data_IF_448635918880
#
_entry.id   IF_448635918880
#
_cell.length_a   1.000
_cell.length_b   1.000
_cell.length_c   1.000
_cell.angle_alpha   90.00
_cell.angle_beta   90.00
_cell.angle_gamma   90.00
#
_symmetry.space_group_name_H-M   'P 1'
#
loop_
_entity.id
_entity.type
_entity.pdbx_description
1 polymer ?
#
# COMPACT_ATOMS: atom_id res chain seq x y z
N UNK A 1 19.83 -7.78 6.38
CA UNK A 1 21.02 -6.74 5.54
C UNK A 1 21.47 -7.50 4.50
N UNK A 2 21.84 -8.94 5.11
CA UNK A 2 22.72 -9.70 3.56
C UNK A 2 21.48 -10.48 2.60
N UNK A 3 20.43 -10.54 3.53
CA UNK A 3 19.11 -11.05 2.42
C UNK A 3 18.56 -9.56 2.12
N UNK A 4 18.91 -8.83 2.19
CA UNK A 4 18.19 -7.50 1.82
C UNK A 4 18.82 -7.01 0.17
N UNK A 5 20.58 -7.25 0.33
CA UNK A 5 21.04 -7.05 -0.49
C UNK A 5 20.67 -7.79 -1.61
N UNK A 6 20.81 -9.55 -1.12
CA UNK A 6 20.40 -10.56 -2.13
C UNK A 6 18.70 -10.22 -2.60
N UNK A 7 18.13 -9.59 -2.28
CA UNK A 7 16.79 -9.42 -2.64
C UNK A 7 17.04 -7.88 -3.64
N UNK A 8 17.67 -7.48 -3.63
CA UNK A 8 18.13 -6.02 -4.31
C UNK A 8 18.61 -6.50 -6.05
N UNK A 9 19.66 -7.53 -5.32
CA UNK A 9 20.22 -7.97 -6.66
C UNK A 9 19.24 -8.66 -7.62
N UNK A 10 18.35 -9.40 -6.94
CA UNK A 10 17.39 -10.57 -7.87
C UNK A 10 16.43 -9.42 -8.64
N UNK A 11 16.05 -8.03 -7.53
CA UNK A 11 14.99 -7.24 -8.66
C UNK A 11 15.40 -6.39 -9.66
N UNK A 12 17.32 -6.38 -9.31
CA UNK A 12 17.84 -5.62 -10.59
C UNK A 12 17.67 -6.74 -12.13
N UNK A 13 17.93 -7.95 -11.50
CA UNK A 13 17.48 -8.60 -12.55
C UNK A 13 16.28 -8.56 -13.15
N UNK A 14 15.24 -8.33 -12.45
CA UNK A 14 14.04 -8.46 -12.97
C UNK A 14 13.48 -7.41 -13.89
N UNK A 15 14.36 -6.33 -13.51
CA UNK A 15 13.89 -4.58 -13.83
C UNK A 15 14.68 -5.07 -15.41
N UNK A 16 15.63 -5.43 -15.51
CA UNK A 16 16.66 -5.59 -17.02
C UNK A 16 15.58 -6.21 -17.70
N UNK A 17 14.97 -7.37 -17.58
CA UNK A 17 14.18 -8.45 -18.02
C UNK A 17 13.06 -7.67 -18.65
N UNK A 18 12.58 -6.41 -17.78
CA UNK A 18 11.28 -5.61 -18.29
C UNK A 18 11.59 -5.13 -19.99
N UNK A 19 10.76 -5.09 -20.50
CA UNK A 19 10.66 -4.56 -21.78
C UNK A 19 11.39 -3.08 -21.84
N UNK A 20 11.61 -2.99 -23.11
CA UNK A 20 12.57 -1.61 -23.51
C UNK A 20 11.38 0.02 -23.39
N UNK A 21 11.40 0.44 -22.02
CA UNK A 21 10.28 1.68 -21.93
C UNK A 21 11.74 2.94 -21.95
N UNK A 22 11.07 4.17 -22.28
CA UNK A 22 12.37 4.95 -21.95
C UNK A 22 12.51 5.29 -20.10
N UNK A 23 11.73 5.18 -19.26
CA UNK A 23 11.88 5.11 -17.91
C UNK A 23 12.61 3.67 -17.44
N UNK A 24 12.71 2.88 -18.17
CA UNK A 24 13.57 1.53 -17.55
C UNK A 24 15.06 2.07 -17.37
N UNK A 25 15.56 3.01 -17.50
CA UNK A 25 16.75 3.36 -17.11
C UNK A 25 16.87 4.59 -15.87
N UNK A 26 15.51 4.81 -15.71
CA UNK A 26 15.59 5.32 -14.39
C UNK A 26 15.11 4.50 -12.90
N UNK A 27 14.44 3.47 -13.88
CA UNK A 27 14.19 2.32 -12.56
C UNK A 27 15.70 1.63 -12.26
N UNK A 28 16.45 1.37 -13.43
CA UNK A 28 17.88 0.75 -13.15
C UNK A 28 18.42 1.90 -11.85
N UNK A 29 18.66 2.87 -12.28
CA UNK A 29 19.44 3.88 -11.31
C UNK A 29 18.89 3.73 -10.19
N UNK A 30 17.52 3.87 -10.07
CA UNK A 30 16.97 3.58 -8.94
C UNK A 30 17.01 2.77 -7.89
N UNK A 31 17.40 1.36 -8.43
CA UNK A 31 17.85 0.09 -7.64
C UNK A 31 18.99 0.13 -7.54
N UNK A 32 20.17 0.68 -7.75
CA UNK A 32 21.53 0.40 -7.51
C UNK A 32 21.67 1.85 -6.73
N UNK A 33 20.59 2.89 -6.48
CA UNK A 33 20.52 3.96 -4.99
C UNK A 33 20.46 3.67 -3.99
N UNK A 34 19.16 2.54 -4.24
CA UNK A 34 18.54 1.79 -3.05
C UNK A 34 19.58 0.70 -2.51
N UNK A 35 20.11 0.14 -3.15
CA UNK A 35 21.01 -0.92 -3.12
C UNK A 35 22.65 -0.09 -2.34
N UNK A 36 22.91 0.91 -2.33
CA UNK A 36 23.72 1.81 -2.37
C UNK A 36 23.31 2.18 -0.92
N UNK A 37 21.70 3.01 -0.64
CA UNK A 37 21.55 3.27 0.66
C UNK A 37 21.68 2.37 1.61
N UNK A 38 21.16 0.46 1.26
CA UNK A 38 21.06 -0.38 1.99
C UNK A 38 22.51 -0.85 2.47
N UNK A 39 23.86 -0.85 1.71
CA UNK A 39 24.84 -1.03 1.75
C UNK A 39 25.80 -0.33 2.88
N UNK A 40 25.57 1.24 3.12
CA UNK A 40 25.56 2.22 3.70
C UNK A 40 24.98 2.29 5.22
N UNK A 41 23.72 1.56 5.62
CA UNK A 41 23.31 1.17 6.70
C UNK A 41 22.25 2.69 6.93
N UNK A 42 22.28 3.46 5.87
CA UNK A 42 21.21 4.91 5.69
C UNK A 42 20.18 4.36 6.79
N UNK A 43 19.15 5.43 6.92
CA UNK A 43 18.25 5.16 8.13
C UNK A 43 17.33 4.51 7.24
N UNK A 44 16.55 3.51 8.24
CA UNK A 44 15.44 2.85 7.78
C UNK A 44 14.12 3.22 7.21
N UNK A 45 13.67 4.66 7.62
CA UNK A 45 12.83 5.09 6.68
C UNK A 45 12.87 5.98 5.38
N UNK A 46 14.18 6.34 5.58
CA UNK A 46 14.67 6.57 3.96
C UNK A 46 15.15 6.24 3.10
N UNK A 47 15.05 3.86 3.29
CA UNK A 47 15.82 3.28 2.72
C UNK A 47 14.03 3.28 2.31
N UNK A 48 13.29 2.58 3.26
CA UNK A 48 11.83 2.74 2.74
C UNK A 48 11.33 3.13 2.06
N UNK A 49 11.37 4.59 2.19
CA UNK A 49 10.64 5.45 1.37
C UNK A 49 11.11 5.61 -0.13
N UNK A 50 12.28 5.37 -0.02
CA UNK A 50 13.21 4.95 -1.44
C UNK A 50 12.73 3.43 -2.54
N UNK A 51 12.38 2.74 -1.65
CA UNK A 51 11.62 1.71 -1.92
C UNK A 51 10.48 1.75 -2.85
N UNK A 52 9.48 2.64 -1.77
CA UNK A 52 8.19 2.91 -2.38
C UNK A 52 8.37 3.33 -3.71
N UNK A 53 8.62 4.45 -3.59
CA UNK A 53 8.66 5.33 -4.57
C UNK A 53 9.06 4.59 -6.08
N UNK A 54 10.44 3.87 -5.61
CA UNK A 54 10.92 3.35 -7.05
C UNK A 54 9.58 2.28 -7.74
N UNK A 55 8.91 1.97 -6.43
CA UNK A 55 8.00 0.63 -6.62
C UNK A 55 6.50 1.58 -7.62
N UNK A 56 6.17 2.64 -7.00
CA UNK A 56 5.26 3.74 -7.99
C UNK A 56 5.83 3.82 -9.14
N UNK A 57 7.01 4.54 -9.24
CA UNK A 57 7.57 4.54 -10.65
C UNK A 57 7.49 3.21 -11.49
N UNK A 58 7.97 1.88 -11.03
CA UNK A 58 8.00 0.86 -11.69
C UNK A 58 6.01 0.75 -12.11
N UNK A 59 5.07 1.28 -11.47
CA UNK A 59 3.66 0.94 -11.68
C UNK A 59 3.48 1.72 -12.99
N UNK A 60 3.36 3.32 -12.70
CA UNK A 60 3.66 3.90 -14.00
C UNK A 60 3.99 3.60 -14.93
N UNK A 61 5.40 3.15 -15.02
CA UNK A 61 6.34 2.86 -16.35
C UNK A 61 5.72 1.74 -17.23
N UNK A 62 4.82 0.86 -16.56
CA UNK A 62 4.50 -0.31 -16.98
C UNK A 62 2.90 -0.44 -16.96
N UNK A 63 2.36 0.44 -16.53
CA UNK A 63 0.87 0.17 -16.47
C UNK A 63 0.40 -0.05 -15.63
N UNK A 64 1.35 -0.83 -14.16
CA UNK A 64 0.58 -2.04 -13.18
C UNK A 64 -0.67 -1.34 -12.46
N UNK A 65 -1.59 -1.59 -12.10
CA UNK A 65 -2.55 -0.75 -11.38
C UNK A 65 -2.05 -1.19 -9.69
N UNK A 66 -1.84 -0.13 -9.21
CA UNK A 66 -1.68 -0.10 -7.59
C UNK A 66 -2.60 0.11 -6.91
N UNK A 67 -3.46 0.87 -7.52
CA UNK A 67 -5.05 1.28 -6.72
C UNK A 67 -5.79 -0.16 -7.08
N UNK A 68 -6.67 -0.50 -5.96
CA UNK A 68 -7.70 -1.70 -5.98
C UNK A 68 -8.97 -1.22 -7.21
N UNK A 69 -9.80 -1.48 -7.50
CA UNK A 69 -10.83 -1.77 -8.82
C UNK A 69 -11.46 -1.36 -8.01
N UNK A 70 -12.01 -1.80 -7.12
CA UNK A 70 -12.95 -1.62 -6.60
C UNK A 70 -12.82 -0.59 -5.07
N UNK A 71 -13.68 0.32 -4.53
CA UNK A 71 -13.10 1.26 -3.35
C UNK A 71 -13.37 -0.07 -1.91
N UNK A 72 -12.23 0.19 -1.71
CA UNK A 72 -12.04 -0.21 -0.22
C UNK A 72 -13.42 0.23 1.06
N UNK A 73 -13.41 -0.80 1.62
CA UNK A 73 -14.62 -0.53 2.76
C UNK A 73 -14.06 -1.10 3.92
N UNK A 74 -14.23 -0.25 5.23
CA UNK A 74 -13.71 -0.66 5.87
C UNK A 74 -14.94 -1.73 6.72
N UNK A 75 -16.45 -1.40 6.76
CA UNK A 75 -17.32 -2.62 7.27
C UNK A 75 -16.97 -3.87 6.35
N UNK A 76 -16.41 -4.11 5.23
CA UNK A 76 -16.27 -5.18 4.86
C UNK A 76 -14.93 -5.70 5.72
N UNK A 77 -13.91 -5.01 5.54
CA UNK A 77 -12.94 -5.34 6.46
C UNK A 77 -13.00 -5.74 8.13
N UNK A 78 -14.07 -5.17 8.84
CA UNK A 78 -14.30 -5.16 10.34
C UNK A 78 -14.05 -7.51 10.46
N UNK A 79 -15.36 -7.87 9.86
CA UNK A 79 -15.35 -9.27 9.88
C UNK A 79 -14.18 -10.04 9.48
N UNK A 80 -13.14 -10.17 8.84
CA UNK A 80 -12.22 -10.02 7.97
C UNK A 80 -10.81 -10.72 9.24
N UNK A 81 -10.90 -9.19 9.65
CA UNK A 81 -9.89 -8.57 10.58
C UNK A 81 -10.26 -9.27 12.18
N UNK A 82 -11.89 -9.58 12.63
CA UNK A 82 -11.89 -10.22 13.82
C UNK A 82 -11.53 -11.43 13.31
N UNK A 83 -11.51 -12.20 12.51
CA UNK A 83 -11.40 -14.02 11.99
C UNK A 83 -9.75 -13.97 12.15
N UNK A 84 -8.99 -13.24 11.48
CA UNK A 84 -7.73 -13.54 11.04
C UNK A 84 -6.92 -13.04 11.68
N UNK A 85 -6.94 -11.39 12.53
CA UNK A 85 -6.08 -10.79 13.03
C UNK A 85 -6.45 -10.72 14.42
N UNK A 86 -7.40 -10.13 14.80
CA UNK A 86 -7.81 -9.96 16.34
C UNK A 86 -7.24 -10.45 17.25
N UNK A 87 -7.08 -12.14 17.32
CA UNK A 87 -6.37 -12.97 18.01
C UNK A 87 -5.02 -12.78 18.78
N UNK A 88 -4.11 -12.04 17.82
CA UNK A 88 -2.83 -11.84 17.73
C UNK A 88 -2.72 -10.36 17.60
N UNK A 89 -3.19 -9.57 17.30
CA UNK A 89 -2.74 -8.22 17.35
C UNK A 89 -3.99 -7.67 18.39
N UNK A 90 -5.55 -7.98 18.91
CA UNK A 90 -6.46 -7.15 19.96
C UNK A 90 -6.99 -6.64 18.85
N UNK A 91 -8.19 -6.32 19.54
CA UNK A 91 -9.46 -5.65 18.78
C UNK A 91 -9.23 -4.46 18.41
N UNK A 92 -7.88 -3.62 18.55
CA UNK A 92 -7.82 -2.80 18.25
C UNK A 92 -6.07 -2.44 17.36
N UNK A 93 -5.94 -3.48 17.12
CA UNK A 93 -4.88 -3.74 16.38
C UNK A 93 -3.79 -3.22 17.33
N UNK A 94 -3.44 -3.25 18.59
CA UNK A 94 -2.47 -2.49 19.15
C UNK A 94 -1.09 -3.86 19.88
N UNK A 95 -1.60 -5.40 19.02
CA UNK A 95 -0.20 -6.10 19.13
C UNK A 95 -0.71 -6.61 20.57
N UNK A 96 -1.76 -6.73 21.44
CA UNK A 96 -2.20 -7.36 22.84
C UNK A 96 -3.28 -8.48 23.07
N UNK A 97 -2.96 -8.95 21.41
CA UNK A 97 -4.08 -10.24 21.50
C UNK A 97 -3.46 -11.79 21.98
N UNK A 98 -4.81 -11.82 22.65
CA UNK A 98 -4.66 -13.01 23.57
C UNK A 98 -3.62 -14.51 23.28
N UNK A 99 -3.53 -14.65 21.93
CA UNK A 99 -2.39 -15.45 20.80
C UNK A 99 -1.17 -14.71 21.04
N UNK A 100 -0.81 -13.64 21.21
CA UNK A 100 0.29 -12.88 20.82
C UNK A 100 1.17 -13.26 22.41
N UNK A 101 0.61 -13.40 23.03
CA UNK A 101 1.39 -13.60 24.22
C UNK A 101 2.71 -14.85 23.80
N UNK A 102 3.84 -14.21 24.83
CA UNK A 102 4.82 -15.05 24.82
C UNK A 102 5.96 -15.62 23.39
N UNK A 103 5.10 -14.81 22.04
CA UNK A 103 5.51 -14.73 20.74
C UNK A 103 6.96 -14.07 20.85
N UNK A 104 8.24 -14.35 20.27
CA UNK A 104 8.93 -13.80 20.18
C UNK A 104 9.83 -13.72 18.46
N UNK A 105 9.20 -12.84 18.07
CA UNK A 105 9.20 -11.01 18.47
C UNK A 105 7.46 -11.29 18.95
N UNK A 106 7.17 -10.15 19.69
CA UNK A 106 5.54 -10.20 20.16
C UNK A 106 4.85 -10.04 18.39
N UNK A 107 3.59 -9.84 18.43
CA UNK A 107 3.24 -9.26 17.05
C UNK A 107 3.39 -7.77 17.51
N UNK A 108 3.52 -7.03 15.94
CA UNK A 108 3.52 -6.08 15.40
C UNK A 108 2.04 -4.73 16.29
N UNK A 109 2.21 -3.55 16.02
CA UNK A 109 1.36 -2.79 16.30
C UNK A 109 1.09 -2.22 14.52
N UNK A 110 -0.57 -3.20 14.45
CA UNK A 110 -1.07 -2.38 13.30
C UNK A 110 -1.71 -1.41 12.99
N UNK A 111 -1.27 -0.34 14.24
CA UNK A 111 -1.05 1.06 14.01
C UNK A 111 -0.13 1.70 13.33
N UNK A 112 0.96 1.08 13.36
CA UNK A 112 2.20 1.61 12.89
C UNK A 112 2.68 0.67 11.83
N UNK A 113 2.63 -0.31 11.50
CA UNK A 113 3.21 -1.18 11.01
C UNK A 113 2.65 -2.17 10.36
N UNK A 114 2.78 -3.06 9.03
CA UNK A 114 2.30 -4.42 8.59
C UNK A 114 3.01 -4.83 7.56
N UNK A 115 3.33 -5.83 7.70
CA UNK A 115 3.37 -6.90 6.10
C UNK A 115 2.41 -7.79 5.53
N UNK A 116 2.84 -7.48 4.31
CA UNK A 116 1.59 -8.36 3.63
C UNK A 116 1.10 -9.60 3.84
N UNK A 117 -0.37 -10.15 3.59
CA UNK A 117 -0.74 -11.53 4.02
C UNK A 117 -1.46 -11.88 2.79
N UNK A 118 -0.51 -11.88 1.63
CA UNK A 118 -0.72 -12.44 0.42
C UNK A 118 -1.76 -13.71 0.31
N UNK A 119 -0.95 -15.05 1.03
CA UNK A 119 -1.89 -15.85 0.40
C UNK A 119 -3.04 -16.45 1.21
N UNK A 120 -3.77 -15.62 1.91
CA UNK A 120 -4.83 -16.21 2.90
C UNK A 120 -6.15 -15.39 2.52
N UNK A 121 -5.56 -13.61 2.17
CA UNK A 121 -7.07 -13.15 1.47
C UNK A 121 -7.02 -12.58 0.18
N UNK A 122 -8.04 -12.30 -0.84
CA UNK A 122 -8.37 -12.35 -1.93
C UNK A 122 -7.40 -10.42 -1.98
N UNK A 123 -7.17 -10.18 -3.51
CA UNK A 123 -7.06 -8.96 -3.39
C UNK A 123 -7.69 -7.86 -2.52
N UNK A 124 -9.08 -7.61 -3.30
CA UNK A 124 -10.26 -7.16 -2.40
C UNK A 124 -10.25 -7.60 -0.88
N UNK A 125 -10.30 -8.49 -0.29
CA UNK A 125 -10.13 -8.80 0.90
C UNK A 125 -9.03 -8.10 1.71
N UNK A 126 -7.96 -8.24 1.12
CA UNK A 126 -7.12 -7.23 1.72
C UNK A 126 -6.91 -5.61 1.69
N UNK A 127 -7.22 -4.93 0.52
CA UNK A 127 -7.98 -3.72 0.43
C UNK A 127 -8.78 -3.30 1.36
N UNK A 128 -10.03 -4.10 1.87
CA UNK A 128 -10.89 -3.66 2.81
C UNK A 128 -10.60 -3.73 4.61
N UNK A 129 -9.26 -4.70 4.54
CA UNK A 129 -8.93 -5.38 5.95
C UNK A 129 -8.12 -3.80 5.92
N UNK A 130 -7.22 -3.61 5.16
CA UNK A 130 -6.10 -2.27 5.30
C UNK A 130 -6.81 -1.23 5.59
N UNK A 131 -7.94 -0.95 4.75
CA UNK A 131 -8.83 0.32 5.29
C UNK A 131 -9.55 0.06 6.51
N UNK A 132 -10.12 -1.11 7.19
CA UNK A 132 -10.49 -1.08 8.21
C UNK A 132 -9.50 -1.16 9.60
N UNK A 133 -7.87 -1.24 9.18
CA UNK A 133 -6.95 -1.00 10.19
C UNK A 133 -6.59 0.61 9.99
N UNK A 134 -6.93 1.27 9.25
CA UNK A 134 -6.25 2.62 9.01
C UNK A 134 -7.33 3.42 9.92
N UNK A 135 -8.61 2.69 10.02
CA UNK A 135 -9.50 3.40 11.33
C UNK A 135 -8.82 3.14 12.55
N UNK A 136 -8.41 2.52 13.18
CA UNK A 136 -7.93 2.30 13.72
C UNK A 136 -6.80 3.84 14.61
N UNK A 137 -6.31 4.67 12.99
CA UNK A 137 -5.47 5.55 13.97
C UNK A 137 -6.02 6.84 13.18
N UNK A 138 -7.29 6.73 12.67
CA UNK A 138 -7.78 7.86 12.38
C UNK A 138 -8.65 8.57 13.12
N UNK A 139 -8.61 9.72 13.26
CA UNK A 139 -9.69 10.64 13.63
C UNK A 139 -10.67 11.23 12.90
N UNK A 140 -11.48 11.17 13.25
CA UNK A 140 -12.84 11.40 11.91
C UNK A 140 -13.51 12.89 11.98
N UNK A 141 -13.02 13.44 13.59
CA UNK A 141 -12.89 15.23 13.12
C UNK A 141 -11.80 15.63 12.64
N UNK A 142 -11.09 15.31 11.96
CA UNK A 142 -9.92 15.52 11.24
C UNK A 142 -9.69 15.10 9.73
N UNK A 143 -11.19 14.51 8.87
CA UNK A 143 -11.62 14.71 7.35
C UNK A 143 -11.89 16.26 7.54
N UNK A 144 -11.14 17.02 6.56
CA UNK A 144 -10.91 18.10 6.34
C UNK A 144 -12.06 18.33 5.25
N UNK A 145 -13.24 19.39 5.18
CA UNK A 145 -14.07 19.26 4.46
C UNK A 145 -13.13 20.31 3.12
N UNK A 146 -12.83 19.79 1.82
CA UNK A 146 -12.45 20.48 0.72
C UNK A 146 -10.92 19.89 0.42
N UNK A 147 -10.40 18.93 1.42
CA UNK A 147 -9.23 18.30 0.94
C UNK A 147 -9.27 16.73 0.68
N UNK A 148 -8.95 16.48 -0.31
CA UNK A 148 -9.25 15.42 -1.38
C UNK A 148 -7.98 14.36 -1.98
N UNK A 149 -7.95 13.71 -1.22
CA UNK A 149 -6.58 12.42 -1.90
C UNK A 149 -7.79 11.86 -2.95
N UNK A 150 -6.96 11.22 -3.94
CA UNK A 150 -7.64 10.16 -5.08
C UNK A 150 -6.96 9.34 -4.55
N UNK A 151 -7.72 7.66 -4.88
CA UNK A 151 -7.64 6.39 -4.38
C UNK A 151 -6.25 5.89 -4.65
N UNK A 152 -5.63 6.20 -5.74
CA UNK A 152 -4.39 6.06 -6.03
C UNK A 152 -2.98 6.45 -5.27
N UNK A 153 -3.54 8.29 -4.71
CA UNK A 153 -2.41 8.15 -3.59
C UNK A 153 -2.76 7.65 -2.35
N UNK A 154 -4.06 7.52 -1.64
CA UNK A 154 -4.00 6.73 -0.87
C UNK A 154 -3.55 5.53 -0.43
N UNK A 155 -3.50 4.67 -1.85
CA UNK A 155 -3.08 3.40 -1.95
C UNK A 155 -1.47 3.83 -2.04
N UNK A 156 -0.69 4.50 -2.52
CA UNK A 156 0.92 4.47 -2.28
C UNK A 156 1.61 5.47 -1.62
N UNK A 157 0.72 6.22 -1.37
CA UNK A 157 1.29 7.21 0.30
C UNK A 157 1.24 6.82 1.80
N UNK A 158 1.86 7.04 2.78
CA UNK A 158 2.02 6.49 4.05
C UNK A 158 1.47 7.77 4.40
N UNK A 159 1.05 8.10 5.71
CA UNK A 159 0.92 9.17 6.28
C UNK A 159 1.89 9.95 6.90
N UNK A 160 3.27 8.99 6.92
CA UNK A 160 4.18 9.78 7.42
C UNK A 160 4.89 10.49 6.53
N UNK A 161 4.73 9.94 5.09
CA UNK A 161 5.32 10.88 4.09
C UNK A 161 4.45 11.82 3.98
N UNK A 162 3.00 12.44 4.26
CA UNK A 162 2.19 13.33 4.18
C UNK A 162 2.49 14.22 4.65
N UNK A 163 2.73 13.85 6.54
CA UNK A 163 3.23 14.74 7.36
C UNK A 163 4.62 15.14 7.07
N UNK A 164 5.51 14.60 6.59
CA UNK A 164 7.07 15.55 6.15
C UNK A 164 6.97 16.55 5.11
N UNK A 165 5.94 16.02 3.97
CA UNK A 165 5.85 16.92 2.71
C UNK A 165 4.61 18.27 3.28
N UNK A 166 3.45 17.91 3.77
CA UNK A 166 2.39 18.95 4.09
C UNK A 166 2.12 19.00 5.48
N UNK A 167 2.50 18.72 6.18
CA UNK A 167 2.51 18.67 7.77
C UNK A 167 1.12 17.85 8.55
N UNK A 168 0.98 17.79 9.86
CA UNK A 168 0.37 17.17 10.63
C UNK A 168 -1.47 17.08 10.48
N UNK A 169 -1.55 18.01 10.19
CA UNK A 169 -3.15 18.65 9.41
C UNK A 169 -3.46 17.94 8.31
N UNK A 170 -2.45 17.58 7.68
CA UNK A 170 -2.37 17.03 6.05
C UNK A 170 -2.76 15.58 6.48
N UNK A 171 -1.78 14.80 7.15
CA UNK A 171 -1.50 13.58 7.76
C UNK A 171 -2.60 13.12 8.45
N UNK A 172 -3.48 14.06 9.27
CA UNK A 172 -4.62 13.52 10.20
C UNK A 172 -5.57 13.77 8.71
N UNK A 173 -5.70 14.59 8.04
CA UNK A 173 -7.08 14.51 6.63
C UNK A 173 -6.50 13.06 6.29
N UNK A 174 -5.71 12.84 5.19
CA UNK A 174 -5.02 11.88 4.84
C UNK A 174 -5.49 10.61 5.44
N UNK A 175 -5.22 10.01 6.90
CA UNK A 175 -5.43 8.64 7.71
C UNK A 175 -7.36 8.93 7.72
N UNK A 176 -7.98 9.65 7.97
CA UNK A 176 -9.32 10.37 8.30
C UNK A 176 -9.93 9.81 6.59
N UNK A 177 -9.18 9.69 5.46
CA UNK A 177 -9.55 9.53 4.19
C UNK A 177 -9.50 8.22 3.77
N UNK A 178 -8.37 8.02 4.29
CA UNK A 178 -7.74 6.65 4.05
C UNK A 178 -8.96 5.14 4.72
N UNK A 179 -9.35 5.84 6.23
CA UNK A 179 -10.08 5.18 6.86
C UNK A 179 -11.66 5.15 6.41
N UNK A 180 -11.90 5.74 5.14
CA UNK A 180 -13.03 6.08 4.69
C UNK A 180 -12.65 6.50 3.54
N UNK A 181 -12.31 5.63 2.40
CA UNK A 181 -12.00 6.30 1.36
C UNK A 181 -13.08 6.84 -0.08
N UNK A 182 -13.21 7.55 -0.60
CA UNK A 182 -14.38 8.24 -1.38
C UNK A 182 -15.05 7.21 -2.37
N UNK A 183 -16.31 6.67 -1.86
CA UNK A 183 -16.79 5.67 -2.54
C UNK A 183 -17.47 5.75 -4.08
N UNK A 184 -16.56 5.64 -5.15
CA UNK A 184 -16.93 6.06 -6.67
C UNK A 184 -18.13 4.89 -6.87
N UNK A 185 -19.36 5.72 -6.91
CA UNK A 185 -20.71 5.07 -7.07
C UNK A 185 -20.45 5.12 -8.61
N UNK A 186 -20.31 4.30 -9.06
CA UNK A 186 -20.58 4.07 -10.71
C UNK A 186 -21.79 3.08 -10.85
N UNK A 187 -22.74 3.68 -11.88
CA UNK A 187 -23.77 3.05 -12.20
C UNK A 187 -23.40 1.69 -12.67
N UNK A 188 -24.81 0.91 -13.04
CA UNK A 188 -24.32 -0.18 -14.03
C UNK A 188 -23.85 -0.08 -15.25
N UNK A 189 -23.89 0.86 -16.10
CA UNK A 189 -23.39 1.09 -17.27
C UNK A 189 -21.95 1.36 -17.24
N UNK A 190 -21.42 2.35 -16.17
CA UNK A 190 -20.72 2.87 -15.87
C UNK A 190 -19.42 1.55 -15.23
N UNK A 191 -20.22 0.83 -14.81
CA UNK A 191 -19.41 -0.54 -14.41
C UNK A 191 -19.20 -1.37 -15.82
N UNK A 192 -20.17 -1.75 -16.43
CA UNK A 192 -20.20 -2.58 -18.15
C UNK A 192 -19.04 -1.73 -18.71
N UNK A 193 -18.73 -0.18 -19.11
CA UNK A 193 -18.06 0.59 -19.62
C UNK A 193 -16.51 0.50 -19.58
N UNK A 194 -16.36 0.23 -17.94
CA UNK A 194 -14.99 0.07 -17.48
C UNK A 194 -14.85 -1.44 -17.44
N UNK A 195 -15.51 -2.29 -17.39
CA UNK A 195 -14.78 -3.60 -17.45
C UNK A 195 -14.73 -4.58 -19.19
N UNK A 196 -15.38 -3.38 -20.20
CA UNK A 196 -14.93 -3.37 -21.37
C UNK A 196 -13.48 -2.59 -22.11
N UNK A 197 -13.77 -1.31 -21.29
CA UNK A 197 -12.17 -0.70 -21.41
C UNK A 197 -11.21 -1.58 -20.94
N UNK A 198 -11.33 -2.13 -19.67
CA UNK A 198 -10.07 -3.24 -18.74
C UNK A 198 -9.81 -4.48 -19.84
N UNK A 199 -10.72 -5.22 -20.32
CA UNK A 199 -10.18 -6.34 -21.12
C UNK A 199 -9.96 -5.70 -22.34
N UNK A 200 -10.15 -4.38 -22.83
CA UNK A 200 -9.17 -3.80 -24.28
C UNK A 200 -8.14 -3.67 -24.00
N UNK A 201 -7.48 -2.82 -22.52
CA UNK A 201 -6.26 -2.51 -22.02
C UNK A 201 -5.65 -4.31 -22.01
N UNK A 202 -6.29 -4.78 -20.97
CA UNK A 202 -5.65 -6.65 -21.04
C UNK A 202 -5.51 -6.90 -22.37
N UNK A 203 -6.16 -7.04 -23.64
CA UNK A 203 -6.13 -7.65 -24.70
C UNK A 203 -5.18 -6.81 -25.29
N UNK A 204 -5.03 -5.71 -24.99
CA UNK A 204 -3.63 -5.06 -25.94
C UNK A 204 -2.09 -5.19 -25.34
N UNK A 205 -2.47 -5.32 -24.02
CA UNK A 205 -1.07 -6.07 -23.24
C UNK A 205 -0.61 -7.24 -23.60
N UNK A 206 -1.45 -8.35 -24.58
CA UNK A 206 -1.15 -9.51 -24.81
C UNK A 206 -0.46 -9.13 -26.60
N UNK A 207 -0.62 -8.33 -27.06
CA UNK A 207 -0.54 -8.47 -28.55
C UNK A 207 1.00 -7.58 -29.03
#
# INVERSE_FOLDING_TARGET
>A
YKEQVEFLGALEGLIIALPARAERAALEQGVKALQIAVEQKQDGAQVARQARQLGAKLAVAYEVSQAPVITPDAARGAPLYAQHCSVCHGDAGAGDGPAGIGLMPPPANLRTDMPSFADQLDDRQRWDVATYIASFSADAAAAVQGQTFNLADLARQTPAEINAAEGPQAAAAFRAQRAQPPQVQRGPAQLLDYTSMTLDKSLAAYQ
#
